data_IF_733419129090
#
_entry.id   IF_733419129090
#
_cell.length_a   1.000
_cell.length_b   1.000
_cell.length_c   1.000
_cell.angle_alpha   90.00
_cell.angle_beta   90.00
_cell.angle_gamma   90.00
#
_symmetry.space_group_name_H-M   'P 1'
#
loop_
_entity.id
_entity.type
_entity.pdbx_description
1 polymer ?
#
# COMPACT_ATOMS: atom_id res chain seq x y z
N UNK A 1 21.35 10.89 3.46
CA UNK A 1 19.99 10.32 4.40
C UNK A 1 19.34 10.19 2.97
N UNK A 2 18.93 8.23 3.09
CA UNK A 2 18.04 7.81 1.86
C UNK A 2 16.75 8.73 2.03
N UNK A 3 16.30 8.90 0.61
CA UNK A 3 15.07 9.23 0.38
C UNK A 3 13.91 8.44 1.58
N UNK A 4 12.77 8.90 2.05
CA UNK A 4 11.56 8.45 2.40
C UNK A 4 10.67 8.10 1.42
N UNK A 5 10.32 6.61 0.96
CA UNK A 5 9.45 6.03 -0.68
C UNK A 5 8.32 5.98 0.12
N UNK A 6 7.34 5.51 -0.58
CA UNK A 6 6.11 5.04 -0.23
C UNK A 6 5.75 4.77 -2.12
N UNK A 7 5.32 3.41 -1.92
CA UNK A 7 4.91 2.92 -3.19
C UNK A 7 3.30 2.34 -2.71
N UNK A 8 1.81 3.21 -2.94
CA UNK A 8 0.73 2.99 -3.02
C UNK A 8 -0.19 2.24 -4.10
N UNK A 9 -0.46 0.94 -4.13
CA UNK A 9 -1.18 0.47 -4.97
C UNK A 9 -2.45 0.39 -4.75
N UNK A 10 -3.19 0.56 -5.94
CA UNK A 10 -4.74 0.24 -6.37
C UNK A 10 -5.34 -0.95 -6.08
N UNK A 11 -4.22 -2.05 -6.56
CA UNK A 11 -4.94 -3.10 -6.69
C UNK A 11 -3.73 -4.35 -6.98
N UNK A 12 -4.10 -5.51 -7.28
CA UNK A 12 -3.30 -6.78 -7.50
C UNK A 12 -2.83 -6.45 -9.20
N UNK A 13 -1.56 -6.81 -9.27
CA UNK A 13 -0.56 -6.48 -10.97
C UNK A 13 0.02 -8.05 -10.65
N UNK A 14 -1.27 -9.13 -11.24
CA UNK A 14 -0.84 -10.57 -11.76
C UNK A 14 0.31 -10.79 -12.13
N UNK A 15 1.15 -9.86 -12.83
CA UNK A 15 2.64 -9.81 -13.80
C UNK A 15 3.93 -10.01 -12.55
N UNK A 16 3.78 -9.09 -11.40
CA UNK A 16 4.49 -8.87 -10.06
C UNK A 16 5.31 -7.86 -10.50
N UNK A 17 5.13 -6.90 -11.54
CA UNK A 17 5.79 -6.01 -12.08
C UNK A 17 5.82 -4.87 -11.32
N UNK A 18 4.91 -4.30 -11.11
CA UNK A 18 4.96 -3.57 -9.57
C UNK A 18 5.67 -3.87 -8.54
N UNK A 19 5.93 -5.05 -8.30
CA UNK A 19 6.72 -5.49 -6.92
C UNK A 19 8.31 -5.01 -7.98
N UNK A 20 8.32 -5.68 -8.56
CA UNK A 20 9.57 -5.24 -9.45
C UNK A 20 10.51 -3.83 -9.46
N UNK A 21 9.23 -3.01 -9.51
CA UNK A 21 9.45 -1.08 -9.29
C UNK A 21 9.77 -0.81 -7.61
N UNK A 22 8.77 -1.54 -6.94
CA UNK A 22 9.29 -1.64 -5.33
C UNK A 22 10.71 -2.29 -5.45
N UNK A 23 11.25 -3.03 -6.03
CA UNK A 23 12.88 -3.52 -5.65
C UNK A 23 13.90 -2.66 -6.49
N UNK A 24 13.59 -2.40 -7.19
CA UNK A 24 14.63 -1.38 -8.07
C UNK A 24 14.63 -0.28 -7.08
N UNK A 25 13.42 0.39 -6.75
CA UNK A 25 13.76 1.87 -5.60
C UNK A 25 14.74 1.83 -4.53
N UNK A 26 14.50 0.17 -4.14
CA UNK A 26 15.71 0.22 -3.17
C UNK A 26 17.35 0.16 -3.69
N UNK A 27 17.93 0.47 -4.56
CA UNK A 27 19.00 -0.01 -5.30
C UNK A 27 19.88 -0.79 -4.90
N UNK A 28 19.73 -2.16 -4.63
CA UNK A 28 19.89 -3.07 -4.05
C UNK A 28 20.02 -4.36 -5.09
N UNK A 29 20.90 -5.16 -5.48
CA UNK A 29 20.87 -6.18 -6.35
C UNK A 29 19.95 -7.18 -6.34
N UNK A 30 20.14 -7.48 -4.85
CA UNK A 30 18.95 -8.67 -4.21
C UNK A 30 18.31 -7.82 -2.69
N UNK A 31 17.64 -7.35 -2.58
CA UNK A 31 17.21 -6.24 -1.80
C UNK A 31 16.54 -7.71 -0.44
N UNK A 32 16.47 -7.11 0.59
CA UNK A 32 15.93 -7.82 1.68
C UNK A 32 14.44 -7.06 1.89
N UNK A 33 13.44 -8.11 1.51
CA UNK A 33 11.94 -7.50 1.35
C UNK A 33 10.83 -8.43 2.59
N UNK A 34 10.20 -7.77 3.40
CA UNK A 34 9.78 -8.47 4.38
C UNK A 34 7.84 -7.80 3.85
N UNK A 35 7.34 -9.26 3.97
CA UNK A 35 5.40 -8.95 3.61
C UNK A 35 4.99 -8.46 5.31
N UNK A 36 4.16 -7.76 5.08
CA UNK A 36 3.34 -7.36 6.52
C UNK A 36 1.90 -7.97 5.93
N UNK A 37 1.86 -9.47 6.28
CA UNK A 37 0.18 -10.21 6.56
C UNK A 37 -0.85 -10.21 6.83
N UNK A 38 -0.98 -8.69 7.87
CA UNK A 38 -2.00 -8.73 8.98
C UNK A 38 -2.97 -8.67 8.06
N UNK A 39 -3.27 -7.64 7.23
CA UNK A 39 -4.54 -7.33 6.75
C UNK A 39 -5.10 -8.78 6.05
N UNK A 40 -4.60 -9.41 5.91
CA UNK A 40 -5.26 -10.68 5.52
C UNK A 40 -5.38 -11.73 6.11
N UNK A 41 -5.59 -11.36 7.44
CA UNK A 41 -5.46 -12.12 8.48
C UNK A 41 -4.11 -13.37 8.43
N UNK A 42 -2.96 -12.92 8.15
CA UNK A 42 -1.71 -13.94 7.59
C UNK A 42 -2.22 -15.10 6.78
N UNK A 43 -2.44 -15.09 5.87
CA UNK A 43 -3.55 -15.96 5.03
C UNK A 43 -2.32 -16.59 4.39
N UNK A 44 -1.99 -17.83 4.13
CA UNK A 44 -1.22 -18.70 3.68
C UNK A 44 -1.06 -18.69 2.03
N UNK A 45 -2.01 -18.61 1.32
CA UNK A 45 -2.37 -18.04 0.08
C UNK A 45 -1.25 -16.62 -0.40
N UNK A 46 -1.78 -15.78 0.23
CA UNK A 46 -1.09 -14.36 0.24
C UNK A 46 0.78 -15.30 0.60
N UNK A 47 1.06 -15.00 1.67
CA UNK A 47 2.27 -15.81 2.08
C UNK A 47 3.17 -16.58 0.93
N UNK A 48 2.30 -17.65 -0.08
CA UNK A 48 3.05 -18.32 -0.77
C UNK A 48 2.86 -17.60 -2.15
N UNK A 49 2.20 -16.36 -2.81
CA UNK A 49 2.08 -15.51 -3.74
C UNK A 49 3.35 -14.57 -3.79
N UNK A 50 3.89 -13.78 -2.27
CA UNK A 50 4.76 -13.23 -1.89
C UNK A 50 5.98 -13.96 -2.60
N UNK A 51 6.50 -14.85 -1.88
CA UNK A 51 7.54 -15.92 -1.70
C UNK A 51 7.61 -16.55 -3.29
N UNK A 52 6.69 -17.00 -3.93
CA UNK A 52 6.93 -17.16 -5.51
C UNK A 52 6.80 -15.60 -6.53
N UNK A 53 6.53 -14.75 -5.77
CA UNK A 53 6.54 -13.50 -6.72
C UNK A 53 8.32 -12.85 -6.40
N UNK A 54 9.03 -12.75 -5.26
CA UNK A 54 10.23 -12.74 -5.10
C UNK A 54 11.54 -13.27 -5.60
N UNK A 55 11.14 -15.06 -5.99
CA UNK A 55 11.74 -16.07 -6.06
C UNK A 55 13.09 -15.53 -7.45
N UNK A 56 14.19 -15.18 -6.91
CA UNK A 56 15.66 -15.43 -7.40
C UNK A 56 15.49 -13.52 -7.74
N UNK A 57 14.98 -12.73 -7.36
CA UNK A 57 14.79 -10.92 -7.64
C UNK A 57 15.22 -10.38 -6.20
N UNK A 58 14.91 -11.25 -4.32
CA UNK A 58 15.01 -10.72 -3.42
C UNK A 58 15.43 -11.59 -2.06
N UNK A 59 15.47 -11.08 -1.17
CA UNK A 59 15.49 -12.38 0.38
C UNK A 59 14.06 -11.62 0.60
N UNK A 60 13.34 -12.62 0.89
CA UNK A 60 12.06 -12.55 1.37
C UNK A 60 11.89 -13.10 2.84
N UNK A 61 11.49 -12.20 3.65
CA UNK A 61 10.65 -12.34 4.83
C UNK A 61 9.26 -12.24 5.43
N UNK A 62 8.95 -12.69 6.60
CA UNK A 62 7.41 -12.24 6.26
C UNK A 62 7.62 -11.85 8.55
N UNK A 63 6.34 -10.80 8.47
CA UNK A 63 6.19 -10.53 10.26
C UNK A 63 4.64 -11.09 10.16
N UNK A 64 4.64 -12.30 11.16
CA UNK A 64 3.10 -12.79 11.66
C UNK A 64 2.73 -11.99 12.95
N UNK A 65 1.71 -11.88 13.51
CA UNK A 65 1.24 -10.71 14.81
C UNK A 65 0.56 -12.27 16.10
N UNK A 66 0.31 -13.25 15.09
CA UNK A 66 -0.49 -14.27 15.63
C UNK A 66 0.80 -15.64 15.55
N UNK A 67 0.30 -16.11 17.29
CA UNK A 67 -0.07 -15.87 18.32
C UNK A 67 0.34 -14.79 19.24
N UNK A 68 2.07 -13.86 18.20
CA UNK A 68 2.05 -12.82 19.73
C UNK A 68 3.44 -13.02 17.75
N UNK A 69 4.05 -11.42 18.08
CA UNK A 69 4.66 -10.80 16.59
C UNK A 69 6.26 -11.50 17.56
N UNK A 70 7.43 -11.86 16.53
CA UNK A 70 8.55 -12.51 16.89
C UNK A 70 9.61 -12.11 17.54
N UNK A 71 10.08 -12.02 19.00
CA UNK A 71 11.30 -11.68 19.03
C UNK A 71 11.84 -10.83 18.53
N UNK A 72 12.80 -9.72 18.65
CA UNK A 72 13.58 -9.18 17.72
C UNK A 72 12.59 -8.14 16.74
N UNK A 73 11.66 -8.09 16.73
CA UNK A 73 10.89 -7.53 15.87
C UNK A 73 11.40 -6.33 15.34
N UNK A 74 11.75 -5.04 16.01
CA UNK A 74 12.90 -3.93 15.80
C UNK A 74 13.69 -4.12 14.59
N UNK A 75 14.72 -5.32 15.75
CA UNK A 75 15.72 -5.19 14.55
C UNK A 75 15.54 -5.95 13.10
N UNK A 76 14.27 -7.20 13.29
CA UNK A 76 13.80 -7.61 11.70
C UNK A 76 13.60 -6.63 10.92
N UNK A 77 12.29 -5.16 11.10
CA UNK A 77 11.63 -4.54 10.22
C UNK A 77 13.26 -3.74 9.79
N UNK A 78 13.89 -3.11 10.99
CA UNK A 78 14.78 -2.07 10.31
C UNK A 78 15.83 -2.83 10.00
N UNK A 79 16.64 -3.92 9.91
CA UNK A 79 17.21 -4.77 8.86
C UNK A 79 16.66 -5.23 7.19
N UNK A 80 15.50 -4.16 7.25
CA UNK A 80 14.76 -4.42 5.70
C UNK A 80 15.40 -3.94 4.74
N UNK A 81 15.28 -3.37 3.24
CA UNK A 81 15.20 -2.68 2.45
C UNK A 81 14.07 -2.24 1.71
N UNK A 82 13.19 -3.02 1.82
CA UNK A 82 11.80 -3.30 1.75
C UNK A 82 10.12 -3.58 2.71
N UNK A 83 9.29 -2.91 2.99
CA UNK A 83 8.44 -3.20 3.29
C UNK A 83 7.01 -3.47 2.80
N UNK A 84 6.39 -4.93 2.88
CA UNK A 84 5.14 -4.69 1.52
C UNK A 84 4.18 -4.98 2.44
N UNK A 85 3.15 -4.50 2.51
CA UNK A 85 1.53 -4.55 3.19
C UNK A 85 0.70 -5.03 2.27
N UNK A 86 0.12 -6.37 2.36
CA UNK A 86 -0.82 -7.03 1.73
C UNK A 86 -2.13 -6.31 1.49
N UNK A 87 -3.41 -6.84 0.87
CA UNK A 87 -4.50 -6.37 1.23
C UNK A 87 -5.07 -7.55 2.30
N UNK A 88 -6.51 -6.73 2.54
CA UNK A 88 -7.62 -7.62 3.20
C UNK A 88 -7.85 -6.15 3.88
N UNK A 89 -8.24 -6.52 5.53
CA UNK A 89 -9.26 -5.91 6.30
C UNK A 89 -7.93 -4.42 6.76
N UNK A 90 -7.80 -3.63 6.57
CA UNK A 90 -7.10 -2.39 7.08
C UNK A 90 -7.50 -1.68 8.62
N UNK A 91 -8.96 -2.12 8.67
CA UNK A 91 -9.25 -1.64 10.14
C UNK A 91 -8.74 -2.70 11.15
N UNK A 92 -8.95 -3.75 10.98
CA UNK A 92 -8.37 -4.95 12.02
C UNK A 92 -7.10 -4.88 11.82
N UNK A 93 -6.22 -4.39 10.90
CA UNK A 93 -4.57 -4.77 10.59
C UNK A 93 -3.93 -3.62 11.32
N UNK A 94 -4.80 -2.59 11.13
CA UNK A 94 -4.31 -1.43 12.67
C UNK A 94 -4.39 -1.28 13.76
N UNK A 95 -5.61 -1.73 14.31
CA UNK A 95 -5.49 -2.20 14.98
C UNK A 95 -4.56 -3.06 15.77
N UNK A 96 -4.36 -3.92 14.90
CA UNK A 96 -3.40 -4.64 15.18
C UNK A 96 -2.12 -4.11 15.44
N UNK A 97 -1.87 -3.19 14.31
CA UNK A 97 -0.68 -2.71 15.19
C UNK A 97 -0.02 -2.07 15.99
N UNK A 98 -1.39 -1.50 16.35
CA UNK A 98 -1.40 -0.26 17.19
C UNK A 98 -1.11 -1.01 18.83
N UNK A 99 -1.31 -2.23 18.73
CA UNK A 99 -1.31 -3.15 20.22
C UNK A 99 -0.03 -3.31 20.36
N UNK A 100 0.51 -3.53 19.50
CA UNK A 100 1.87 -4.06 19.39
C UNK A 100 3.20 -2.88 19.20
N UNK A 101 2.78 -1.57 19.12
CA UNK A 101 3.36 -0.51 18.16
C UNK A 101 4.12 -0.97 17.23
N UNK A 102 3.82 -1.71 15.97
CA UNK A 102 4.15 -1.76 15.04
C UNK A 102 4.10 -0.43 14.15
N UNK A 103 2.69 0.56 14.00
CA UNK A 103 2.49 1.58 13.75
C UNK A 103 4.03 2.56 13.69
N UNK A 104 4.27 2.41 14.69
CA UNK A 104 5.58 3.74 15.13
C UNK A 104 6.97 3.41 14.50
N UNK A 105 6.83 2.09 14.66
CA UNK A 105 8.06 1.14 14.37
C UNK A 105 8.19 1.36 12.70
N UNK A 106 7.19 1.20 12.02
CA UNK A 106 6.60 1.37 10.63
C UNK A 106 7.23 3.11 10.04
N UNK A 107 7.04 3.47 10.47
CA UNK A 107 7.37 5.34 10.65
C UNK A 107 8.63 5.24 11.10
N UNK A 108 9.26 4.77 12.15
CA UNK A 108 10.73 4.31 11.71
C UNK A 108 11.52 4.28 10.93
N UNK A 109 10.95 3.21 10.08
CA UNK A 109 11.32 2.27 9.26
C UNK A 109 11.67 3.50 8.06
N UNK A 110 10.34 4.29 7.63
CA UNK A 110 10.27 5.06 6.49
C UNK A 110 11.16 6.28 6.68
N UNK A 111 11.36 6.40 7.72
CA UNK A 111 12.22 7.78 8.17
C UNK A 111 13.84 7.60 8.16
N UNK A 112 14.07 6.35 8.36
CA UNK A 112 15.42 5.42 7.80
C UNK A 112 15.79 5.39 6.41
N UNK A 113 14.61 5.64 5.58
CA UNK A 113 14.97 5.57 3.67
C UNK A 113 14.59 3.81 3.55
N UNK A 114 13.81 3.05 4.85
CA UNK A 114 13.51 1.42 3.55
C UNK A 114 11.92 2.26 3.48
N UNK A 115 12.15 1.19 2.13
CA UNK A 115 10.69 1.68 0.87
C UNK A 115 9.83 1.09 2.25
N UNK A 116 8.72 1.57 1.95
CA UNK A 116 7.30 1.15 2.42
C UNK A 116 6.32 1.14 0.65
N UNK A 117 5.54 0.16 0.66
CA UNK A 117 4.65 -0.33 -0.26
C UNK A 117 3.67 -1.38 0.24
N UNK A 118 2.52 -1.43 -0.61
CA UNK A 118 1.55 -2.24 -0.23
C UNK A 118 0.20 -1.63 -0.89
N UNK A 119 -0.72 -2.72 -1.37
CA UNK A 119 -1.46 -2.80 -2.16
C UNK A 119 -2.94 -2.91 -1.23
N UNK A 120 -4.21 -2.13 -1.94
CA UNK A 120 -5.37 -2.61 -1.57
C UNK A 120 -5.30 -1.87 0.14
N UNK A 121 -5.71 -2.82 1.19
CA UNK A 121 -5.75 -2.33 2.91
C UNK A 121 -4.21 -1.62 3.00
N UNK A 122 -2.96 -1.80 2.54
CA UNK A 122 -1.25 -1.19 2.53
C UNK A 122 -1.30 -0.32 1.07
N UNK A 123 -2.20 0.25 0.38
CA UNK A 123 -2.75 1.37 0.28
C UNK A 123 -3.02 2.45 0.87
N UNK A 124 -3.94 1.45 1.55
CA UNK A 124 -4.77 2.99 2.65
C UNK A 124 -4.17 3.19 3.31
N UNK A 125 -3.62 2.25 4.44
CA UNK A 125 -2.88 2.67 5.54
C UNK A 125 -2.02 3.75 5.53
N UNK A 126 -1.43 3.91 4.49
CA UNK A 126 -0.36 5.27 4.71
C UNK A 126 -0.78 6.41 4.50
N UNK A 127 -2.69 6.57 4.09
CA UNK A 127 -2.96 7.78 4.04
C UNK A 127 -3.42 8.21 5.42
N UNK A 128 -3.98 9.45 5.96
CA UNK A 128 -4.88 10.14 6.82
C UNK A 128 -6.05 9.43 6.82
N UNK A 129 -6.67 9.05 5.89
CA UNK A 129 -8.05 8.21 5.54
C UNK A 129 -7.91 7.14 4.30
N UNK A 130 -9.11 6.66 4.08
CA UNK A 130 -9.49 6.13 2.72
C UNK A 130 -10.88 4.88 2.62
N UNK A 131 -10.90 4.74 1.78
CA UNK A 131 -12.45 4.09 1.57
C UNK A 131 -12.10 2.49 1.39
N UNK A 132 -12.93 1.87 2.67
CA UNK A 132 -12.56 0.37 2.58
C UNK A 132 -14.50 -0.28 3.17
N UNK A 133 -14.15 -1.41 2.79
CA UNK A 133 -15.22 -2.20 3.30
C UNK A 133 -14.71 -3.04 4.67
N UNK A 134 -13.71 -2.92 6.13
CA UNK A 134 -13.25 -3.19 6.44
C UNK A 134 -14.14 -3.50 7.65
N UNK A 135 -15.40 -2.30 8.22
CA UNK A 135 -16.54 -2.21 8.65
C UNK A 135 -17.53 -3.57 8.90
N UNK A 136 -17.52 -4.29 7.43
CA UNK A 136 -19.16 -4.73 6.81
C UNK A 136 -18.79 -5.06 5.24
N UNK A 137 -20.26 -5.24 4.78
CA UNK A 137 -20.14 -5.62 3.27
C UNK A 137 -20.28 -4.15 2.49
N UNK A 138 -20.63 -3.28 3.37
CA UNK A 138 -20.71 -1.84 2.49
C UNK A 138 -19.81 -0.92 2.52
N UNK A 139 -19.08 -0.21 1.56
CA UNK A 139 -17.96 0.58 1.43
C UNK A 139 -18.22 2.12 2.67
N UNK A 140 -17.37 2.21 3.81
CA UNK A 140 -17.37 3.55 4.27
C UNK A 140 -15.62 4.34 4.63
N UNK A 141 -15.70 5.44 5.09
CA UNK A 141 -14.69 6.45 4.95
C UNK A 141 -13.95 5.99 6.18
N UNK A 142 -12.80 4.89 6.41
CA UNK A 142 -12.06 5.84 7.42
C UNK A 142 -11.37 6.47 7.40
N UNK A 143 -11.20 6.85 8.64
CA UNK A 143 -10.36 8.84 9.00
C UNK A 143 -9.21 8.50 9.88
N UNK A 144 -8.53 7.05 10.30
CA UNK A 144 -7.41 6.74 11.01
C UNK A 144 -6.44 6.26 10.36
N UNK A 145 -5.83 6.24 9.11
CA UNK A 145 -5.00 5.86 9.01
C UNK A 145 -3.50 6.37 9.48
N UNK A 146 -2.02 5.65 9.34
CA UNK A 146 -1.05 6.39 10.02
C UNK A 146 -1.10 7.50 9.63
N UNK A 147 -1.20 8.59 8.17
CA UNK A 147 -1.15 10.17 8.12
C UNK A 147 0.39 9.80 7.89
N UNK A 148 0.82 9.53 6.97
CA UNK A 148 2.19 9.26 6.50
C UNK A 148 2.29 10.26 5.40
N UNK A 149 1.28 10.12 4.79
CA UNK A 149 0.45 10.86 3.42
C UNK A 149 -0.38 11.46 3.35
N UNK A 150 -0.35 12.78 3.47
CA UNK A 150 -1.66 13.60 3.36
C UNK A 150 -3.32 13.48 2.86
N UNK A 151 -4.08 13.36 3.07
CA UNK A 151 -5.47 13.04 2.68
C UNK A 151 -6.36 11.47 2.77
N UNK A 152 -7.21 11.29 1.63
CA UNK A 152 -7.18 10.05 1.64
C UNK A 152 -7.14 9.04 0.54
N UNK A 153 -6.87 7.81 0.15
CA UNK A 153 -6.97 7.27 -1.02
C UNK A 153 -8.26 6.19 -0.53
N UNK A 154 -8.36 5.80 -2.43
CA UNK A 154 -9.29 4.81 -3.06
C UNK A 154 -8.49 3.64 -3.92
N UNK A 155 -8.37 2.50 -3.31
CA UNK A 155 -8.38 1.64 -4.36
C UNK A 155 -9.02 0.98 -5.37
N UNK A 156 -8.65 -0.33 -5.53
CA UNK A 156 -9.29 -0.64 -6.95
C UNK A 156 -10.70 0.13 -7.41
N UNK A 157 -10.31 1.20 -8.37
CA UNK A 157 -10.76 2.01 -8.53
C UNK A 157 -11.79 1.57 -9.85
N UNK A 158 -11.46 0.89 -10.44
CA UNK A 158 -11.86 0.39 -11.74
C UNK A 158 -12.70 -1.28 -11.59
N UNK A 159 -11.58 -1.84 -10.38
CA UNK A 159 -11.83 -3.41 -10.44
C UNK A 159 -13.29 -3.70 -9.55
N UNK A 160 -13.27 -2.61 -8.56
CA UNK A 160 -15.04 -2.46 -7.87
C UNK A 160 -15.89 -1.49 -8.10
N UNK A 161 -17.02 -1.62 -8.88
CA UNK A 161 -17.53 -1.14 -9.44
C UNK A 161 -18.27 0.10 -8.61
N UNK A 162 -18.82 -0.42 -7.07
CA UNK A 162 -19.00 0.41 -6.31
C UNK A 162 -18.01 1.67 -5.55
N UNK A 163 -17.01 1.05 -5.43
CA UNK A 163 -15.31 1.96 -5.22
C UNK A 163 -15.32 3.61 -5.89
N UNK A 164 -16.19 4.06 -7.01
CA UNK A 164 -15.97 5.31 -7.56
C UNK A 164 -16.91 5.91 -7.12
N UNK A 165 -18.46 5.76 -7.49
CA UNK A 165 -18.95 6.73 -7.05
C UNK A 165 -19.62 6.75 -5.41
N UNK A 166 -18.88 5.71 -4.69
CA UNK A 166 -18.78 5.66 -3.28
C UNK A 166 -17.50 7.09 -2.83
N UNK A 167 -16.84 7.08 -2.52
CA UNK A 167 -15.73 7.84 -2.77
C UNK A 167 -15.50 9.11 -3.62
N UNK A 168 -16.55 9.38 -4.70
CA UNK A 168 -16.92 10.42 -4.97
C UNK A 168 -17.92 11.67 -4.03
N UNK A 169 -19.11 10.65 -3.54
CA UNK A 169 -20.08 10.97 -2.45
C UNK A 169 -19.25 11.20 -1.19
N UNK A 170 -18.43 10.40 -0.71
CA UNK A 170 -17.58 10.65 0.53
C UNK A 170 -17.09 12.02 0.36
N UNK A 171 -16.00 12.17 -0.62
CA UNK A 171 -15.50 13.58 -0.88
C UNK A 171 -16.49 14.68 -1.18
N UNK A 172 -17.72 14.52 -1.58
CA UNK A 172 -18.49 15.60 -1.57
C UNK A 172 -19.62 16.11 -0.30
N UNK A 173 -19.57 14.84 0.72
CA UNK A 173 -20.03 15.04 1.66
C UNK A 173 -18.68 15.39 3.11
N UNK A 174 -17.87 16.10 2.87
CA UNK A 174 -16.66 16.39 3.53
C UNK A 174 -15.31 15.46 3.88
N UNK A 175 -15.83 14.17 3.32
CA UNK A 175 -14.30 13.21 3.72
C UNK A 175 -13.52 14.12 3.26
N UNK A 176 -11.95 13.41 3.62
CA UNK A 176 -10.80 14.17 2.67
C UNK A 176 -10.71 14.20 1.15
N UNK A 177 -10.84 15.04 0.94
CA UNK A 177 -10.39 15.06 -0.84
C UNK A 177 -8.68 13.95 -0.44
N UNK A 178 -8.85 13.55 -1.89
CA UNK A 178 -7.39 12.33 -1.86
C UNK A 178 -7.24 12.02 -3.36
N UNK A 179 -6.61 10.73 -3.37
CA UNK A 179 -6.33 9.71 -4.56
C UNK A 179 -6.98 8.23 -4.91
N UNK A 180 -7.62 8.36 -6.08
CA UNK A 180 -7.67 7.16 -6.35
C UNK A 180 -6.86 5.90 -7.06
N UNK A 181 -6.73 5.10 -7.21
CA UNK A 181 -5.65 4.38 -8.10
C UNK A 181 -7.09 2.69 -8.71
N UNK A 182 -6.65 2.69 -10.23
CA UNK A 182 -7.21 1.17 -10.67
C UNK A 182 -6.50 0.37 -10.12
N UNK A 183 -6.72 -1.34 -10.14
CA UNK A 183 -5.96 -2.04 -10.11
C UNK A 183 -5.01 -2.17 -11.29
N UNK A 184 -3.65 -2.30 -10.76
CA UNK A 184 -2.39 -2.37 -11.36
C UNK A 184 -1.72 -1.35 -11.60
N UNK A 185 -2.44 -0.28 -10.92
CA UNK A 185 -1.60 0.92 -10.35
C UNK A 185 -0.71 1.48 -9.35
N UNK A 186 0.48 1.86 -9.51
CA UNK A 186 0.80 2.37 -8.36
C UNK A 186 1.22 3.81 -8.52
N UNK A 187 1.20 4.29 -6.79
CA UNK A 187 1.76 5.86 -6.70
C UNK A 187 2.81 6.04 -6.01
N UNK A 188 3.72 6.44 -6.80
CA UNK A 188 5.21 6.63 -6.31
C UNK A 188 4.99 7.96 -5.29
N UNK A 189 5.38 7.86 -3.78
CA UNK A 189 5.55 9.74 -3.27
C UNK A 189 7.10 9.42 -2.95
N UNK A 190 8.14 10.41 -2.98
CA UNK A 190 9.13 10.91 -2.18
C UNK A 190 8.63 11.92 -1.24
N UNK A 191 9.11 11.36 0.21
CA UNK A 191 8.51 12.12 1.48
C UNK A 191 7.00 11.79 1.25
N UNK A 192 6.44 13.24 0.99
CA UNK A 192 4.17 13.15 0.89
C UNK A 192 4.41 13.42 -0.28
N UNK A 193 5.18 13.95 -1.62
CA UNK A 193 4.99 14.68 -2.73
C UNK A 193 4.70 13.23 -3.36
N UNK A 194 3.91 13.08 -4.53
CA UNK A 194 3.36 12.18 -6.01
C UNK A 194 4.46 12.50 -6.77
N UNK A 195 5.56 11.32 -6.81
CA UNK A 195 6.51 11.76 -8.18
C UNK A 195 6.28 11.32 -9.24
N UNK A 196 5.38 10.21 -9.41
CA UNK A 196 4.99 9.33 -10.43
C UNK A 196 4.20 8.31 -9.95
N UNK A 197 2.90 8.23 -11.31
CA UNK A 197 2.27 7.41 -11.16
C UNK A 197 2.75 6.37 -11.90
N UNK A 198 2.91 4.79 -11.99
CA UNK A 198 2.91 3.63 -12.35
C UNK A 198 1.93 2.86 -13.22
N UNK A 199 1.83 1.94 -13.97
CA UNK A 199 1.18 0.94 -14.30
C UNK A 199 1.78 -0.06 -15.30
N UNK A 200 1.05 -1.29 -15.14
CA UNK A 200 1.21 -2.17 -15.98
C UNK A 200 0.24 -2.63 -17.21
N UNK A 201 -0.78 -1.44 -17.06
CA UNK A 201 -2.16 -1.72 -17.70
C UNK A 201 -1.95 -0.72 -18.72
N UNK A 202 -2.43 -0.44 -19.92
CA UNK A 202 -2.60 0.36 -20.70
C UNK A 202 -3.82 1.28 -20.60
N UNK A 203 -4.82 1.23 -20.13
CA UNK A 203 -5.96 1.67 -19.61
C UNK A 203 -6.20 1.77 -18.03
N UNK A 204 -4.82 1.19 -17.15
CA UNK A 204 -4.82 1.58 -15.69
C UNK A 204 -5.07 3.26 -15.09
N UNK A 205 -5.40 4.10 -14.96
CA UNK A 205 -5.31 5.30 -14.36
C UNK A 205 -5.62 5.40 -12.37
N UNK A 206 -4.91 6.52 -12.28
CA UNK A 206 -4.66 7.08 -10.81
C UNK A 206 -5.60 8.45 -11.25
N UNK A 207 -6.56 8.89 -10.01
CA UNK A 207 -7.26 10.37 -10.25
C UNK A 207 -7.45 10.70 -8.61
N UNK A 208 -6.87 12.13 -9.15
CA UNK A 208 -7.35 12.88 -7.89
C UNK A 208 -8.79 13.51 -7.88
N UNK A 209 -9.67 13.32 -6.54
CA UNK A 209 -10.53 13.44 -6.21
C UNK A 209 -10.80 14.58 -5.29
N UNK A 210 -11.77 15.51 -5.34
CA UNK A 210 -11.50 16.51 -4.89
C UNK A 210 -13.26 16.94 -4.74
N UNK A 211 -13.91 17.59 -4.16
CA UNK A 211 -15.35 18.12 -3.67
C UNK A 211 -15.88 18.45 -5.14
N UNK A 212 -16.66 17.22 -6.34
CA UNK A 212 -17.67 18.05 -7.34
C UNK A 212 -16.35 17.75 -8.45
N UNK A 213 -15.54 17.27 -8.25
CA UNK A 213 -14.53 16.94 -9.87
C UNK A 213 -13.97 15.61 -9.36
N UNK A 214 -13.18 15.66 -10.40
CA UNK A 214 -12.13 14.28 -10.83
C UNK A 214 -10.85 14.15 -12.05
N UNK A 215 -9.68 13.99 -11.75
CA UNK A 215 -9.13 14.52 -12.83
C UNK A 215 -8.12 13.40 -12.39
N UNK A 216 -8.00 12.97 -13.77
CA UNK A 216 -6.79 11.95 -13.98
C UNK A 216 -5.74 12.03 -14.49
N UNK A 217 -4.64 11.29 -13.60
CA UNK A 217 -3.43 11.35 -13.72
C UNK A 217 -2.61 10.18 -14.24
N UNK A 218 -2.35 11.04 -15.64
CA UNK A 218 -1.57 9.69 -16.19
C UNK A 218 -0.57 9.19 -15.94
N UNK A 219 -0.28 7.67 -15.86
CA UNK A 219 0.79 6.77 -15.27
C UNK A 219 1.84 6.58 -16.67
N UNK A 220 2.67 6.41 -16.39
CA UNK A 220 4.03 5.99 -16.90
C UNK A 220 3.67 4.19 -17.16
N UNK A 221 3.98 3.50 -17.95
CA UNK A 221 3.28 2.44 -18.68
C UNK A 221 4.64 1.61 -18.32
N UNK A 222 4.59 0.78 -17.03
CA UNK A 222 5.77 -0.20 -16.83
C UNK A 222 6.12 -1.05 -17.98
N UNK A 223 7.27 -1.93 -18.62
CA UNK A 223 7.48 -2.73 -19.83
C UNK A 223 7.10 -3.82 -19.26
N UNK A 224 6.89 -4.84 -19.99
CA UNK A 224 7.12 -6.09 -19.44
C UNK A 224 8.18 -6.76 -19.33
N UNK A 225 8.94 -7.18 -18.19
CA UNK A 225 10.31 -7.22 -18.45
C UNK A 225 10.50 -8.76 -18.61
#
# INVERSE_FOLDING_TARGET
>A
MSERQIVAMGGPDEAGVLMRFVLELTGKDRPRVCLVPTASAESPEVLLWFYRGLSGFADGSDISFFPWPPDGLRELVLSQDALFVGGGNTANMLAIWRVHGFDELVREAWEQGIVLAGSSAGMICWFEAGVTDSYGPELDGMRDGLGFLPGSACPHYDGEERRRPVYQELVANGFPPGIAADDAVALHYVGTELREVVTTREDGCAYRVEPGSETPIEPRILGKG
#
